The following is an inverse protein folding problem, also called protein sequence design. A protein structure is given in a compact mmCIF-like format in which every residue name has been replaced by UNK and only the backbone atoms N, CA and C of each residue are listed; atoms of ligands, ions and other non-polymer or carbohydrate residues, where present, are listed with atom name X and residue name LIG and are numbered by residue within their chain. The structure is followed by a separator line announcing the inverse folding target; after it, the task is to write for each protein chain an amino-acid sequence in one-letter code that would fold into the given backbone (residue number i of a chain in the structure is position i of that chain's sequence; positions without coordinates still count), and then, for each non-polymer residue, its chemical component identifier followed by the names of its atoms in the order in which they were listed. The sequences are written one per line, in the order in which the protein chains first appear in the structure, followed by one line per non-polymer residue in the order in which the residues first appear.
data_IF_916696700849
#
_entry.id   IF_916696700849
#
_cell.length_a   1.000
_cell.length_b   1.000
_cell.length_c   1.000
_cell.angle_alpha   90.00
_cell.angle_beta   90.00
_cell.angle_gamma   90.00
#
_symmetry.space_group_name_H-M   'P 1'
#
loop_
_entity.id
_entity.type
_entity.pdbx_description
1 polymer ?
#
# COMPACT_ATOMS: atom_id res chain seq x y z
N UNK A 1 0.47 -11.84 30.93
CA UNK A 1 0.74 -12.24 29.88
C UNK A 1 -0.82 -12.10 29.43
N UNK A 2 -1.47 -11.38 28.47
CA UNK A 2 -2.66 -11.11 27.96
C UNK A 2 -3.39 -12.92 27.58
N UNK A 3 -4.85 -12.36 27.40
CA UNK A 3 -5.61 -13.78 26.66
C UNK A 3 -5.13 -13.66 25.34
N UNK A 4 -4.45 -14.58 24.76
CA UNK A 4 -4.51 -15.15 23.06
C UNK A 4 -5.83 -14.63 22.46
N UNK A 5 -5.88 -13.62 21.66
CA UNK A 5 -7.05 -13.06 21.00
C UNK A 5 -7.89 -12.50 21.42
N UNK A 6 -7.02 -11.87 22.79
CA UNK A 6 -8.86 -11.41 23.60
C UNK A 6 -9.19 -10.76 23.02
N UNK A 7 -8.83 -9.29 22.24
CA UNK A 7 -9.35 -8.20 21.65
C UNK A 7 -10.52 -8.90 20.59
N UNK A 8 -10.30 -10.10 19.90
CA UNK A 8 -11.10 -10.33 18.73
C UNK A 8 -12.24 -10.98 19.67
N UNK A 9 -11.74 -12.04 20.51
CA UNK A 9 -12.91 -12.79 21.52
C UNK A 9 -13.68 -11.92 22.07
N UNK A 10 -13.23 -10.73 22.86
CA UNK A 10 -14.29 -9.90 23.42
C UNK A 10 -15.39 -9.20 22.53
N UNK A 11 -14.90 -8.78 21.01
CA UNK A 11 -15.63 -8.12 20.33
C UNK A 11 -16.73 -9.04 19.11
N UNK A 12 -16.44 -10.36 19.59
CA UNK A 12 -17.21 -11.32 19.23
C UNK A 12 -18.22 -11.46 20.42
N UNK A 13 -17.76 -11.54 21.31
CA UNK A 13 -18.52 -12.26 22.69
C UNK A 13 -19.19 -10.47 22.83
N UNK A 14 -18.90 -9.91 22.23
CA UNK A 14 -19.77 -8.52 22.98
C UNK A 14 -20.94 -8.24 22.11
N UNK A 15 -20.67 -8.85 21.00
CA UNK A 15 -21.68 -8.77 19.26
C UNK A 15 -22.57 -9.70 19.91
N UNK A 16 -21.76 -11.16 19.95
CA UNK A 16 -23.52 -12.19 19.98
C UNK A 16 -23.66 -11.83 20.70
N UNK A 17 -23.32 -11.74 22.82
CA UNK A 17 -24.25 -10.69 23.85
C UNK A 17 -25.41 -10.04 23.41
N UNK A 18 -25.47 -9.12 22.35
CA UNK A 18 -26.11 -8.10 21.93
C UNK A 18 -27.11 -8.81 21.20
N UNK A 19 -27.12 -10.10 20.77
CA UNK A 19 -28.03 -10.68 19.52
C UNK A 19 -27.44 -10.61 18.14
N UNK A 20 -26.07 -10.15 17.98
CA UNK A 20 -25.58 -10.00 16.55
C UNK A 20 -25.70 -11.42 16.57
N UNK A 21 -25.41 -12.22 14.64
CA UNK A 21 -24.95 -12.91 14.08
C UNK A 21 -23.46 -12.63 13.95
N UNK A 22 -22.54 -12.91 14.12
CA UNK A 22 -20.96 -12.50 13.73
C UNK A 22 -20.26 -13.36 12.78
N UNK A 23 -19.39 -12.93 12.19
CA UNK A 23 -18.13 -13.25 10.90
C UNK A 23 -16.87 -13.09 11.06
N UNK A 24 -15.80 -12.99 11.36
CA UNK A 24 -14.55 -12.49 10.70
C UNK A 24 -13.75 -13.31 10.25
N UNK A 25 -13.00 -12.47 9.51
CA UNK A 25 -11.74 -13.12 8.08
C UNK A 25 -10.56 -11.71 8.45
N UNK A 26 -9.81 -12.40 7.89
CA UNK A 26 -8.46 -11.79 7.23
C UNK A 26 -8.46 -11.84 6.25
N UNK A 27 -8.17 -10.54 5.24
CA UNK A 27 -8.30 -9.62 3.83
C UNK A 27 -6.81 -9.47 3.47
N UNK A 28 -6.61 -10.31 3.11
CA UNK A 28 -5.31 -9.36 1.77
C UNK A 28 -5.65 -8.72 0.72
N UNK A 29 -5.19 -7.53 0.79
CA UNK A 29 -5.58 -6.51 -0.36
C UNK A 29 -4.98 -6.70 -1.49
N UNK A 30 -3.78 -7.50 -1.57
CA UNK A 30 -3.02 -7.80 -2.84
C UNK A 30 -3.90 -9.09 -3.42
N UNK A 31 -4.96 -9.33 -2.74
CA UNK A 31 -5.41 -10.50 -3.52
C UNK A 31 -7.30 -9.99 -3.99
N UNK A 32 -7.34 -8.90 -4.32
CA UNK A 32 -8.40 -7.68 -4.71
C UNK A 32 -7.96 -6.90 -6.02
N UNK A 33 -6.65 -7.25 -6.32
CA UNK A 33 -6.44 -6.37 -7.69
C UNK A 33 -5.42 -4.86 -7.13
N UNK A 34 -4.99 -5.20 -6.53
CA UNK A 34 -3.86 -4.06 -5.62
C UNK A 34 -2.47 -4.39 -5.77
N UNK A 35 -1.05 -3.31 -6.08
CA UNK A 35 0.44 -4.04 -5.91
C UNK A 35 1.22 -3.94 -4.21
N UNK A 36 -0.26 -4.14 -3.49
CA UNK A 36 0.16 -4.08 -2.46
C UNK A 36 -0.41 -5.07 -1.01
N UNK A 37 1.27 -5.40 -0.52
CA UNK A 37 1.29 -6.79 0.71
C UNK A 37 0.38 -5.82 1.64
N UNK A 38 -0.97 -6.28 2.20
CA UNK A 38 -1.39 -5.24 2.97
C UNK A 38 -2.62 -6.17 3.76
N UNK A 39 -2.76 -6.91 5.05
CA UNK A 39 -3.58 -7.48 5.61
C UNK A 39 -4.39 -7.08 6.76
N UNK A 40 -5.62 -7.16 6.71
CA UNK A 40 -6.90 -6.63 7.65
C UNK A 40 -7.82 -7.53 8.05
N UNK A 41 -8.09 -6.89 9.37
CA UNK A 41 -8.94 -7.83 9.94
C UNK A 41 -10.47 -7.66 9.84
N UNK A 42 -11.28 -7.79 9.51
CA UNK A 42 -12.81 -7.85 9.29
C UNK A 42 -13.75 -8.75 10.28
N UNK A 43 -14.60 -7.92 10.73
CA UNK A 43 -15.77 -8.77 11.76
C UNK A 43 -17.00 -7.77 11.20
N UNK A 44 -17.98 -8.75 10.38
CA UNK A 44 -19.16 -8.40 9.99
C UNK A 44 -20.15 -8.80 11.63
N UNK A 45 -20.89 -7.74 11.43
CA UNK A 45 -22.18 -8.26 12.66
C UNK A 45 -23.44 -7.73 11.89
N UNK A 46 -24.84 -8.96 11.87
CA UNK A 46 -25.82 -8.66 11.45
C UNK A 46 -26.86 -9.25 12.43
N UNK A 47 -27.98 -8.30 12.62
CA UNK A 47 -29.00 -8.72 13.57
C UNK A 47 -29.71 -10.21 12.86
N UNK A 48 -30.15 -10.58 13.54
CA UNK A 48 -30.88 -12.15 13.97
C UNK A 48 -31.65 -12.38 12.38
N UNK A 49 -32.42 -11.06 12.17
CA UNK A 49 -33.41 -11.09 11.30
C UNK A 49 -32.92 -10.89 9.90
N UNK A 50 -31.49 -10.59 9.52
CA UNK A 50 -30.82 -10.34 8.57
C UNK A 50 -29.61 -11.41 8.13
N UNK A 51 -29.60 -11.13 7.13
CA UNK A 51 -28.27 -11.99 6.20
C UNK A 51 -26.60 -11.59 6.39
N UNK A 52 -26.37 -12.30 6.89
CA UNK A 52 -24.97 -12.49 7.50
C UNK A 52 -23.95 -12.12 6.15
N UNK A 53 -23.32 -11.22 6.01
CA UNK A 53 -22.37 -10.99 4.45
C UNK A 53 -21.11 -12.35 5.07
N UNK A 54 -21.09 -12.79 3.39
CA UNK A 54 -19.69 -13.53 3.08
C UNK A 54 -18.67 -12.81 2.68
N UNK A 55 -17.16 -13.01 2.86
CA UNK A 55 -16.64 -12.15 2.54
C UNK A 55 -15.85 -12.93 0.74
N UNK A 56 -15.20 -11.44 0.40
CA UNK A 56 -15.12 -11.88 -0.81
C UNK A 56 -14.10 -13.00 -0.92
N UNK A 57 -13.75 -13.76 -2.42
CA UNK A 57 -13.29 -14.29 -2.87
C UNK A 57 -11.95 -13.53 -3.44
N UNK A 58 -10.57 -14.33 -2.82
CA UNK A 58 -9.78 -13.68 -4.17
C UNK A 58 -9.68 -13.48 -5.66
N UNK A 59 -9.54 -12.46 -6.13
CA UNK A 59 -9.80 -12.09 -7.62
C UNK A 59 -8.36 -12.06 -8.12
N UNK A 60 -7.53 -11.80 -7.79
CA UNK A 60 -5.97 -11.78 -8.24
C UNK A 60 -4.98 -12.70 -7.47
N UNK A 61 -3.85 -13.03 -8.07
CA UNK A 61 -3.43 -13.80 -7.63
C UNK A 61 -2.24 -12.84 -6.72
N UNK A 62 -1.44 -13.44 -5.60
CA UNK A 62 -0.71 -12.43 -5.05
C UNK A 62 0.20 -13.55 -4.23
N UNK A 63 1.98 -13.09 -3.96
CA UNK A 63 2.05 -14.18 -3.20
C UNK A 63 2.72 -14.29 -1.68
N UNK A 64 2.64 -15.78 -2.02
CA UNK A 64 2.03 -16.53 -0.46
C UNK A 64 2.73 -15.82 0.69
N UNK A 65 1.81 -15.09 1.11
CA UNK A 65 2.25 -14.62 2.65
C UNK A 65 1.12 -15.71 3.78
N UNK A 66 2.32 -15.56 4.61
CA UNK A 66 1.84 -16.90 5.35
C UNK A 66 0.40 -16.09 6.43
N UNK A 67 -0.32 -17.68 6.29
CA UNK A 67 -1.34 -17.28 6.74
C UNK A 67 -2.19 -17.27 8.52
N UNK A 68 -3.02 -15.84 8.66
CA UNK A 68 -3.17 -15.51 9.90
C UNK A 68 -4.34 -16.52 10.45
N UNK A 69 -3.73 -18.30 11.11
CA UNK A 69 -4.30 -19.10 11.65
C UNK A 69 -4.74 -18.19 12.97
N UNK A 70 -6.20 -18.41 12.93
CA UNK A 70 -6.76 -17.61 14.52
C UNK A 70 -7.65 -19.21 15.49
N UNK A 71 -6.06 -19.30 16.55
CA UNK A 71 -5.85 -20.43 17.39
C UNK A 71 -7.65 -19.96 18.22
N UNK A 72 -7.90 -20.96 18.47
CA UNK A 72 -9.12 -21.33 18.68
C UNK A 72 -8.88 -21.46 20.23
N UNK A 73 -9.62 -21.29 21.22
CA UNK A 73 -9.33 -21.93 23.31
C UNK A 73 -8.66 -23.89 23.03
N UNK A 74 -9.86 -24.46 22.00
CA UNK A 74 -9.69 -25.99 21.83
C UNK A 74 -8.31 -26.65 20.96
N UNK A 75 -7.91 -25.37 20.66
CA UNK A 75 -6.38 -26.03 19.57
C UNK A 75 -6.86 -26.10 17.89
N UNK A 76 -7.73 -25.80 17.74
CA UNK A 76 -8.63 -25.85 15.93
C UNK A 76 -7.98 -24.32 15.84
N UNK A 77 -7.28 -24.67 14.64
CA UNK A 77 -7.81 -23.29 14.41
C UNK A 77 -8.44 -22.96 13.14
N UNK A 78 -9.08 -21.53 13.21
CA UNK A 78 -10.35 -21.16 12.10
C UNK A 78 -9.62 -20.38 11.50
N UNK A 79 -10.17 -20.08 9.95
CA UNK A 79 -9.34 -19.97 8.34
C UNK A 79 -10.84 -19.75 7.42
N UNK A 80 -11.34 -18.77 7.32
CA UNK A 80 -12.32 -18.29 6.62
C UNK A 80 -12.33 -18.12 5.53
N UNK A 81 -11.66 -18.08 5.12
CA UNK A 81 -10.96 -18.34 3.35
C UNK A 81 -10.16 -19.15 3.03
N UNK A 82 -10.52 -20.77 2.83
CA UNK A 82 -10.16 -21.78 1.55
C UNK A 82 -9.33 -20.64 0.86
N UNK A 83 -7.65 -19.95 0.98
CA UNK A 83 -7.19 -19.61 0.22
C UNK A 83 -6.93 -20.56 -1.07
N UNK A 84 -7.40 -20.83 -2.46
CA UNK A 84 -6.36 -21.60 -3.67
C UNK A 84 -5.26 -20.79 -3.35
N UNK A 85 -4.34 -21.69 -3.27
CA UNK A 85 -3.14 -22.02 -3.51
C UNK A 85 -2.07 -20.42 -3.92
N UNK A 86 -1.97 -19.31 -3.96
CA UNK A 86 -1.95 -18.34 -4.25
C UNK A 86 -2.66 -17.90 -5.91
N UNK A 87 -3.29 -18.97 -6.32
CA UNK A 87 -4.31 -18.80 -7.33
C UNK A 87 -5.28 -18.26 -7.34
N UNK A 88 -5.83 -17.31 -8.09
CA UNK A 88 -6.86 -16.71 -8.64
C UNK A 88 -7.17 -16.20 -9.89
N UNK A 89 -8.42 -16.02 -10.54
CA UNK A 89 -8.64 -15.93 -11.59
C UNK A 89 -7.77 -14.87 -12.64
N UNK A 90 -7.26 -13.87 -12.00
CA UNK A 90 -6.16 -13.01 -12.73
C UNK A 90 -4.95 -12.68 -12.16
N UNK A 91 -4.19 -12.46 -13.11
CA UNK A 91 -2.58 -11.77 -12.53
C UNK A 91 -2.51 -11.38 -11.57
N UNK A 92 -1.15 -11.42 -10.53
CA UNK A 92 -1.06 -10.36 -9.83
C UNK A 92 -0.73 -8.71 -10.29
N UNK A 93 -1.14 -7.67 -9.63
CA UNK A 93 -0.74 -6.37 -10.12
C UNK A 93 0.55 -5.88 -9.89
N UNK A 94 1.38 -5.66 -10.71
CA UNK A 94 3.13 -5.37 -10.45
C UNK A 94 2.74 -3.92 -9.77
N UNK A 95 4.38 -3.38 -9.88
CA UNK A 95 4.64 -1.99 -9.33
C UNK A 95 4.65 -0.85 -10.56
N UNK A 96 5.32 -1.87 -11.85
CA UNK A 96 5.06 -1.48 -13.00
C UNK A 96 3.62 -0.59 -13.52
N UNK A 97 2.62 -2.13 -13.35
CA UNK A 97 1.35 -1.83 -13.87
C UNK A 97 0.28 -0.71 -13.06
N UNK A 98 1.39 -0.11 -11.73
CA UNK A 98 0.54 1.05 -11.18
C UNK A 98 1.05 2.42 -11.64
N UNK A 99 2.47 2.72 -11.75
CA UNK A 99 2.75 3.73 -11.62
C UNK A 99 3.73 3.82 -12.99
N UNK A 100 3.90 3.22 -14.11
CA UNK A 100 4.74 3.16 -15.26
C UNK A 100 4.59 4.04 -15.75
N UNK A 101 2.83 4.69 -15.54
CA UNK A 101 2.48 6.10 -16.61
C UNK A 101 2.72 7.22 -16.12
N UNK A 102 3.54 7.25 -15.09
CA UNK A 102 3.36 8.43 -14.19
C UNK A 102 4.98 9.37 -14.86
N UNK A 103 4.46 10.87 -14.63
CA UNK A 103 5.55 11.56 -15.08
C UNK A 103 7.00 11.51 -14.88
N UNK A 104 8.26 10.93 -15.57
CA UNK A 104 9.44 10.54 -14.42
C UNK A 104 9.96 12.00 -13.81
N UNK A 105 10.66 11.99 -12.82
CA UNK A 105 11.69 13.26 -12.14
C UNK A 105 12.46 12.38 -11.19
N UNK A 106 13.44 13.09 -11.46
CA UNK A 106 15.03 12.53 -10.40
C UNK A 106 15.53 13.91 -9.69
N UNK A 107 15.70 13.73 -8.04
CA UNK A 107 16.74 14.49 -7.84
C UNK A 107 18.20 14.80 -8.10
N UNK A 108 18.37 15.89 -8.07
CA UNK A 108 19.92 16.69 -8.41
C UNK A 108 20.42 16.28 -7.55
N UNK A 109 21.96 15.57 -7.83
CA UNK A 109 22.66 15.33 -6.64
C UNK A 109 23.13 16.19 -5.90
N UNK A 110 23.39 16.62 -4.72
CA UNK A 110 24.10 18.20 -4.32
C UNK A 110 25.54 17.83 -3.90
N UNK A 111 26.40 16.81 -3.98
CA UNK A 111 27.41 16.88 -3.85
C UNK A 111 28.13 17.45 -2.49
N UNK A 112 27.39 16.42 -1.52
CA UNK A 112 28.19 17.50 -0.02
C UNK A 112 29.02 16.65 0.63
N UNK A 113 29.00 15.51 0.34
CA UNK A 113 29.93 14.34 0.83
C UNK A 113 30.76 14.05 0.11
N UNK A 114 30.41 13.52 -1.47
CA UNK A 114 31.41 13.11 -2.53
C UNK A 114 31.28 14.45 -3.15
N UNK A 115 32.62 15.03 -3.82
CA UNK A 115 32.59 16.13 -5.00
C UNK A 115 31.73 15.43 -6.44
N UNK A 116 31.66 16.07 -7.41
CA UNK A 116 31.00 15.24 -8.04
C UNK A 116 32.15 14.87 -9.07
N UNK A 117 31.98 13.20 -10.05
CA UNK A 117 32.94 13.03 -10.67
C UNK A 117 32.82 13.37 -12.13
N UNK A 118 33.43 12.87 -12.92
CA UNK A 118 33.42 13.12 -14.67
C UNK A 118 32.21 12.42 -15.17
N UNK A 119 32.25 11.02 -14.13
CA UNK A 119 31.00 10.27 -14.64
C UNK A 119 29.63 10.63 -13.93
N UNK A 120 29.89 11.60 -13.28
CA UNK A 120 28.39 11.79 -12.75
C UNK A 120 28.25 13.31 -14.18
N UNK A 121 28.61 13.69 -14.36
CA UNK A 121 28.65 15.13 -15.59
C UNK A 121 28.53 14.41 -16.72
N UNK A 122 28.85 12.87 -17.15
CA UNK A 122 28.92 12.85 -18.32
C UNK A 122 27.38 11.62 -18.44
N UNK A 123 26.99 11.28 -17.27
CA UNK A 123 25.51 10.69 -17.19
C UNK A 123 24.47 11.66 -18.04
N UNK A 124 24.16 11.29 -19.13
CA UNK A 124 22.77 12.20 -19.53
C UNK A 124 21.46 11.22 -19.12
N UNK A 125 21.17 12.20 -18.05
CA UNK A 125 19.53 11.29 -17.19
C UNK A 125 18.48 11.67 -18.42
N UNK A 126 17.65 10.72 -18.55
CA UNK A 126 17.03 10.98 -19.43
C UNK A 126 15.35 11.50 -18.83
N UNK A 127 15.10 11.70 -17.50
CA UNK A 127 14.36 12.19 -16.42
C UNK A 127 14.29 13.80 -16.32
N UNK A 128 13.56 14.57 -15.77
CA UNK A 128 13.49 15.91 -15.13
C UNK A 128 14.08 15.92 -14.04
N UNK A 129 15.39 16.72 -14.13
CA UNK A 129 16.11 16.65 -12.87
C UNK A 129 15.99 17.87 -12.20
N UNK A 130 15.04 17.55 -10.38
CA UNK A 130 14.76 18.73 -9.79
C UNK A 130 15.64 18.74 -8.68
N UNK A 131 15.76 20.24 -7.96
CA UNK A 131 16.79 20.48 -6.80
C UNK A 131 15.92 19.99 -5.54
N UNK A 132 16.22 19.66 -4.53
CA UNK A 132 15.18 19.55 -3.67
C UNK A 132 15.56 20.36 -2.61
N UNK A 133 14.24 21.30 -2.15
CA UNK A 133 14.06 22.17 -1.25
C UNK A 133 14.73 21.83 0.13
N UNK A 134 14.97 22.97 0.97
CA UNK A 134 15.45 22.50 2.42
C UNK A 134 13.80 21.67 3.37
N UNK A 135 12.43 22.68 2.53
CA UNK A 135 11.47 22.68 3.29
C UNK A 135 10.46 22.19 2.32
N UNK A 136 9.44 21.43 2.04
CA UNK A 136 8.06 21.68 1.45
C UNK A 136 8.28 20.15 0.89
N UNK A 137 7.89 20.11 -0.40
CA UNK A 137 7.81 18.99 -1.86
C UNK A 137 8.20 19.30 -2.82
N UNK A 138 8.69 18.21 -3.58
CA UNK A 138 9.47 18.05 -4.79
C UNK A 138 8.70 17.73 -5.64
N UNK A 139 8.18 17.87 -6.88
CA UNK A 139 7.56 17.74 -8.18
C UNK A 139 6.15 18.23 -8.23
N UNK A 140 5.34 18.05 -8.72
CA UNK A 140 4.03 18.89 -9.32
C UNK A 140 2.88 18.18 -8.69
N UNK A 141 1.94 18.82 -7.94
CA UNK A 141 0.88 18.54 -7.12
C UNK A 141 0.08 19.19 -8.13
N UNK A 142 -0.09 19.31 -9.34
CA UNK A 142 -1.23 19.28 -10.18
C UNK A 142 -0.48 19.81 -11.31
N UNK A 143 -0.91 18.37 -12.46
CA UNK A 143 0.04 18.53 -13.94
C UNK A 143 -1.35 17.79 -14.64
N UNK A 144 -1.25 17.77 -15.83
CA UNK A 144 -1.47 16.48 -17.11
C UNK A 144 -0.73 15.68 -17.32
N UNK A 145 -1.32 14.43 -17.67
CA UNK A 145 -0.27 12.86 -17.79
C UNK A 145 -0.05 13.40 -19.15
N UNK A 146 1.22 13.04 -19.08
CA UNK A 146 2.24 12.98 -20.76
C UNK A 146 2.15 12.29 -21.63
N UNK A 147 1.39 10.66 -20.84
CA UNK A 147 1.36 9.22 -21.45
C UNK A 147 -0.36 9.21 -21.25
N UNK A 148 -0.53 7.85 -22.23
CA UNK A 148 -2.19 7.46 -22.07
C UNK A 148 -1.76 6.24 -20.96
N UNK A 149 -2.36 5.59 -20.60
CA UNK A 149 -2.66 4.27 -19.96
C UNK A 149 -1.49 3.18 -20.07
N UNK A 150 -0.94 2.97 -20.29
CA UNK A 150 0.03 1.39 -20.21
C UNK A 150 -0.73 0.28 -20.04
N UNK A 151 -1.00 0.33 -18.96
CA UNK A 151 -1.70 -1.39 -18.01
C UNK A 151 -3.25 -1.08 -18.25
N UNK A 152 -3.63 -1.92 -17.81
CA UNK A 152 -5.14 -2.56 -17.28
C UNK A 152 -5.73 -1.41 -15.98
N UNK A 153 -4.87 -1.78 -15.16
CA UNK A 153 -4.98 -0.90 -13.96
C UNK A 153 -4.65 -0.10 -13.70
N UNK A 154 -4.22 1.12 -14.51
CA UNK A 154 -3.98 2.64 -14.94
C UNK A 154 -4.80 3.03 -15.77
N UNK A 155 -5.43 2.19 -16.85
CA UNK A 155 -6.52 2.49 -17.04
C UNK A 155 -7.97 2.62 -16.38
N UNK A 156 -7.75 2.10 -15.43
CA UNK A 156 -8.89 1.98 -14.57
C UNK A 156 -9.09 3.15 -13.72
N UNK A 157 -7.83 3.30 -12.64
CA UNK A 157 -7.65 4.21 -12.11
C UNK A 157 -7.65 5.50 -12.53
N UNK A 158 -7.67 5.89 -13.81
CA UNK A 158 -7.72 6.86 -14.78
C UNK A 158 -8.74 7.19 -15.16
N UNK A 159 -10.16 6.44 -14.84
CA UNK A 159 -11.19 6.71 -15.18
C UNK A 159 -11.84 7.72 -14.63
N UNK A 160 -12.07 8.85 -15.84
CA UNK A 160 -13.03 10.00 -15.93
C UNK A 160 -11.88 11.36 -15.22
N UNK A 161 -10.65 10.99 -15.30
CA UNK A 161 -9.71 12.51 -15.30
C UNK A 161 -8.57 12.14 -16.30
N UNK A 162 -8.00 13.57 -16.57
CA UNK A 162 -6.72 13.61 -17.57
C UNK A 162 -5.95 14.51 -16.67
N UNK A 163 -6.29 14.57 -15.36
CA UNK A 163 -5.22 15.80 -14.49
C UNK A 163 -4.62 14.96 -13.25
N UNK A 164 -3.75 14.68 -13.73
CA UNK A 164 -2.59 13.74 -12.07
C UNK A 164 -2.44 15.27 -11.34
N UNK A 165 -3.28 14.65 -9.96
CA UNK A 165 -3.13 15.52 -8.43
C UNK A 165 -1.78 14.36 -7.54
N UNK A 166 -1.21 15.11 -6.76
CA UNK A 166 -0.55 14.54 -5.78
C UNK A 166 0.90 13.97 -6.25
N UNK A 167 1.74 14.06 -7.51
CA UNK A 167 2.85 13.52 -7.25
C UNK A 167 3.99 14.47 -7.37
N UNK A 168 4.03 14.28 -5.82
CA UNK A 168 5.00 14.98 -5.20
C UNK A 168 5.59 13.89 -4.02
N UNK A 169 6.93 14.21 -4.10
CA UNK A 169 7.26 13.71 -2.37
C UNK A 169 8.01 14.65 -1.47
N UNK A 170 7.98 14.43 -0.24
CA UNK A 170 8.66 15.70 0.59
C UNK A 170 10.19 15.33 0.21
N UNK A 171 10.48 16.35 0.57
CA UNK A 171 12.24 17.52 0.92
C UNK A 171 12.61 16.51 1.78
N UNK A 172 14.03 16.65 1.40
CA UNK A 172 15.06 16.29 2.51
C UNK A 172 15.84 17.12 2.56
N UNK A 173 16.88 16.55 3.77
CA UNK A 173 18.84 17.74 3.81
C UNK A 173 19.07 17.07 2.51
N UNK A 174 20.39 17.73 2.39
CA UNK A 174 21.51 16.76 1.35
C UNK A 174 21.83 15.75 1.52
N UNK A 175 22.29 15.32 2.84
CA UNK A 175 22.88 14.24 3.21
C UNK A 175 22.06 13.07 2.76
N UNK A 176 21.04 13.12 3.00
CA UNK A 176 19.92 11.76 2.65
C UNK A 176 19.35 11.72 1.56
N UNK A 177 19.07 13.29 0.52
CA UNK A 177 18.85 13.40 -1.19
C UNK A 177 20.01 12.45 -1.36
N UNK A 178 21.52 12.99 -1.19
CA UNK A 178 22.63 12.20 -1.83
C UNK A 178 22.93 10.70 -1.50
N UNK A 179 22.35 10.17 -0.43
CA UNK A 179 22.30 8.44 0.12
C UNK A 179 21.27 8.14 -1.10
N UNK A 180 19.77 8.97 -1.61
CA UNK A 180 19.34 8.75 -2.23
C UNK A 180 19.23 8.35 -3.57
N UNK A 181 19.75 9.54 -4.48
CA UNK A 181 20.65 9.45 -5.42
C UNK A 181 21.97 8.54 -6.08
N UNK A 182 22.36 7.69 -4.79
CA UNK A 182 23.84 7.08 -5.01
C UNK A 182 23.56 5.86 -4.90
N UNK A 183 22.28 5.39 -4.33
CA UNK A 183 21.47 3.88 -4.26
C UNK A 183 21.74 3.25 -5.59
N UNK A 184 22.39 2.27 -6.12
CA UNK A 184 22.40 1.45 -7.30
C UNK A 184 20.56 1.56 -7.57
N UNK A 185 20.84 1.64 -9.67
CA UNK A 185 19.66 0.97 -10.51
C UNK A 185 19.46 -0.53 -10.37
N UNK A 186 19.39 -1.30 -9.35
CA UNK A 186 18.85 -3.07 -9.71
C UNK A 186 17.58 -3.34 -8.83
N UNK A 187 16.66 -3.89 -8.89
CA UNK A 187 16.09 -4.30 -7.79
C UNK A 187 16.68 -4.85 -6.52
N UNK A 188 16.13 -4.11 -5.75
CA UNK A 188 16.35 -4.29 -4.25
C UNK A 188 18.04 -4.20 -3.38
N UNK A 189 18.29 -3.47 -4.66
CA UNK A 189 19.81 -2.19 -4.14
C UNK A 189 18.88 -1.74 -2.72
N UNK A 190 20.34 -1.38 -1.46
CA UNK A 190 19.44 -1.12 -0.81
C UNK A 190 21.05 -0.02 0.38
N UNK A 191 20.42 0.37 1.65
CA UNK A 191 21.56 0.85 1.77
C UNK A 191 23.34 0.47 2.03
N UNK A 192 23.13 -0.79 1.90
CA UNK A 192 24.23 -2.31 1.69
C UNK A 192 25.06 -1.55 1.24
N UNK A 193 24.51 -1.07 0.12
CA UNK A 193 25.15 -0.66 -1.59
C UNK A 193 25.82 0.92 -1.32
N UNK A 194 25.50 1.74 -0.30
CA UNK A 194 26.23 2.92 -0.16
C UNK A 194 27.42 3.02 0.02
N UNK A 195 27.66 4.10 -0.72
CA UNK A 195 29.59 4.36 -0.44
C UNK A 195 29.98 4.01 1.04
N UNK A 196 31.10 4.19 1.84
CA UNK A 196 31.23 3.61 3.06
C UNK A 196 31.04 5.26 3.92
N UNK A 197 31.35 6.96 3.31
CA UNK A 197 31.13 7.90 3.99
C UNK A 197 29.49 8.32 4.13
N UNK A 198 28.73 7.44 3.06
CA UNK A 198 27.24 7.91 3.08
C UNK A 198 27.01 6.94 4.14
N UNK A 199 27.05 5.43 4.71
CA UNK A 199 26.15 4.83 5.08
C UNK A 199 25.86 5.48 6.82
N UNK A 200 25.24 5.32 6.88
CA UNK A 200 24.50 5.71 8.24
C UNK A 200 25.06 5.23 9.47
N UNK A 201 25.90 6.17 10.12
CA UNK A 201 26.69 5.79 11.03
C UNK A 201 25.94 4.76 12.65
N UNK A 202 24.75 4.99 12.37
CA UNK A 202 23.86 3.67 13.13
C UNK A 202 23.57 2.63 12.60
N UNK A 203 23.84 2.35 11.65
CA UNK A 203 23.87 1.05 11.12
C UNK A 203 25.09 0.16 10.59
N UNK A 204 26.31 1.16 10.79
CA UNK A 204 27.65 0.04 10.44
C UNK A 204 28.51 -0.14 11.85
N UNK A 205 27.82 0.60 13.07
CA UNK A 205 28.47 -0.10 14.34
C UNK A 205 27.38 -1.29 14.59
N UNK A 206 28.81 -2.21 15.16
CA UNK A 206 28.56 -3.59 15.83
C UNK A 206 27.81 -3.57 16.82
N UNK A 207 27.76 -2.45 17.59
CA UNK A 207 27.28 -2.41 19.19
C UNK A 207 26.03 -1.86 18.58
N UNK A 208 25.24 -1.25 17.33
CA UNK A 208 24.60 -0.89 17.37
C UNK A 208 23.14 -1.96 17.45
N UNK A 209 21.56 -1.36 17.03
CA UNK A 209 20.44 -2.28 17.45
C UNK A 209 20.57 -2.94 15.67
N UNK A 210 21.02 -2.26 14.50
CA UNK A 210 21.51 -3.00 13.93
C UNK A 210 21.67 -4.47 13.23
N UNK A 211 22.93 -4.75 14.50
CA UNK A 211 23.08 -5.90 14.35
C UNK A 211 21.98 -6.71 14.69
N UNK A 212 21.20 -6.32 15.95
CA UNK A 212 20.57 -7.22 16.47
C UNK A 212 19.19 -7.10 15.56
N UNK A 213 18.71 -6.62 14.20
CA UNK A 213 17.78 -6.67 13.17
C UNK A 213 18.47 -7.00 11.76
N UNK A 214 19.13 -8.17 12.14
CA UNK A 214 19.71 -8.62 10.54
C UNK A 214 20.77 -7.60 9.75
N UNK A 215 21.05 -6.46 10.36
CA UNK A 215 21.69 -5.52 9.96
C UNK A 215 20.48 -4.25 8.98
N UNK A 216 19.13 -4.18 9.44
CA UNK A 216 17.97 -3.62 8.74
C UNK A 216 17.90 -3.61 6.95
N UNK A 217 18.51 -4.66 6.72
CA UNK A 217 18.16 -5.40 5.30
C UNK A 217 16.82 -4.47 4.93
N UNK A 218 16.47 -3.36 3.59
CA UNK A 218 16.00 -3.05 2.85
C UNK A 218 15.56 -1.35 3.37
N UNK A 219 16.37 -0.93 4.57
CA UNK A 219 16.65 0.79 4.52
C UNK A 219 17.29 1.23 3.38
N UNK A 220 16.50 3.03 2.76
CA UNK A 220 16.94 3.29 1.40
C UNK A 220 17.04 2.12 0.33
N UNK A 221 15.94 1.36 0.48
CA UNK A 221 15.36 0.26 -0.51
C UNK A 221 14.81 0.60 -1.68
N UNK A 222 15.25 0.16 -2.56
CA UNK A 222 14.85 0.42 -4.13
C UNK A 222 13.71 -0.76 -4.43
N UNK A 223 12.49 -0.30 -4.87
CA UNK A 223 11.59 -1.35 -5.05
C UNK A 223 11.68 -1.91 -6.37
N UNK A 224 11.02 -2.68 -6.48
CA UNK A 224 10.91 -3.55 -7.67
C UNK A 224 9.66 -3.38 -8.97
N UNK A 225 9.87 -2.98 -10.08
CA UNK A 225 9.18 -3.28 -10.84
C UNK A 225 7.88 -4.33 -10.86
N UNK A 226 8.90 -5.43 -10.83
CA UNK A 226 8.03 -7.13 -11.51
C UNK A 226 7.48 -7.18 -9.83
N UNK A 227 7.60 -6.40 -8.55
CA UNK A 227 7.51 -6.67 -7.56
C UNK A 227 5.86 -6.04 -7.18
N UNK A 228 6.15 -5.96 -5.88
CA UNK A 228 4.48 -5.32 -5.32
C UNK A 228 5.00 -3.85 -4.00
N UNK A 229 4.23 -3.25 -3.71
CA UNK A 229 4.79 -2.54 -2.46
C UNK A 229 4.45 -2.83 -0.82
N UNK A 230 5.56 -2.48 -0.14
CA UNK A 230 4.71 -2.52 1.29
C UNK A 230 3.88 -2.09 1.88
N UNK A 231 3.62 -2.94 3.25
CA UNK A 231 2.17 -2.48 3.80
C UNK A 231 2.43 -0.83 4.64
N UNK A 232 3.31 -0.25 5.44
CA UNK A 232 3.48 1.28 5.43
C UNK A 232 3.71 2.10 5.04
N UNK A 233 2.68 2.52 4.45
CA UNK A 233 2.44 3.88 3.59
C UNK A 233 2.46 5.00 4.49
N UNK A 234 2.27 5.33 5.82
CA UNK A 234 1.73 6.11 6.64
C UNK A 234 3.22 7.07 6.76
N UNK A 235 4.25 6.79 6.35
CA UNK A 235 5.39 7.73 6.23
C UNK A 235 6.56 6.97 5.69
N UNK A 236 6.87 7.78 4.20
CA UNK A 236 7.29 7.28 3.03
C UNK A 236 9.06 7.97 3.82
N UNK A 237 9.82 7.44 5.11
CA UNK A 237 11.37 7.66 4.83
C UNK A 237 12.10 6.23 4.78
N UNK A 238 13.56 6.65 4.14
CA UNK A 238 14.27 5.99 4.11
C UNK A 238 14.77 5.08 5.28
N UNK A 239 14.83 6.14 5.97
CA UNK A 239 15.22 5.27 7.50
C UNK A 239 13.99 4.44 8.13
N UNK A 240 12.53 4.53 7.83
CA UNK A 240 11.70 4.12 8.89
C UNK A 240 11.65 2.62 8.53
N UNK A 241 10.55 1.98 9.33
CA UNK A 241 10.82 0.49 9.14
C UNK A 241 10.71 0.00 7.88
N UNK A 242 9.64 0.21 7.32
CA UNK A 242 9.77 -0.21 6.07
C UNK A 242 11.29 -0.32 4.89
N UNK A 243 11.85 0.89 5.28
CA UNK A 243 13.31 1.11 4.25
C UNK A 243 12.75 1.37 2.65
N UNK A 244 11.96 0.39 2.29
CA UNK A 244 12.11 -0.18 0.85
C UNK A 244 10.65 1.14 0.33
N UNK A 245 11.16 2.39 -0.21
CA UNK A 245 10.58 3.33 -0.79
C UNK A 245 11.50 4.53 -1.78
N UNK A 246 12.41 3.71 -2.36
CA UNK A 246 13.30 4.30 -3.56
C UNK A 246 12.43 3.78 -4.47
N UNK A 247 12.06 4.88 -5.58
CA UNK A 247 11.45 4.50 -6.94
C UNK A 247 12.04 3.35 -8.18
N UNK A 248 12.24 2.70 -8.83
CA UNK A 248 12.42 1.21 -9.03
C UNK A 248 13.31 1.94 -10.48
N UNK A 249 13.54 2.84 -11.12
CA UNK A 249 13.95 3.12 -12.10
C UNK A 249 14.74 5.20 -11.60
N UNK A 250 14.04 5.57 -10.96
CA UNK A 250 13.93 7.23 -10.51
C UNK A 250 15.09 7.45 -9.36
N UNK A 251 15.57 8.39 -9.33
CA UNK A 251 16.62 8.97 -8.19
C UNK A 251 15.93 9.76 -7.36
N UNK A 252 15.06 8.78 -6.37
CA UNK A 252 13.89 9.78 -5.84
C UNK A 252 13.36 8.28 -4.99
N UNK A 253 12.49 8.85 -3.91
CA UNK A 253 11.27 8.14 -3.40
C UNK A 253 9.86 7.96 -3.49
N UNK A 254 9.73 6.87 -3.66
CA UNK A 254 8.07 7.17 -4.17
C UNK A 254 7.20 7.94 -3.61
N UNK A 255 6.18 9.21 -4.53
CA UNK A 255 5.33 10.26 -4.31
C UNK A 255 3.76 10.16 -3.56
N UNK A 256 3.35 10.54 -3.37
CA UNK A 256 2.04 10.82 -2.82
C UNK A 256 0.88 10.01 -3.72
N UNK A 257 1.03 10.22 -4.83
CA UNK A 257 0.15 9.88 -5.89
C UNK A 257 0.54 8.36 -6.19
N UNK A 258 2.55 7.63 -6.36
CA UNK A 258 2.26 6.21 -6.70
C UNK A 258 1.71 5.90 -5.10
N UNK A 259 1.67 6.26 -3.51
CA UNK A 259 1.61 5.50 -2.87
C UNK A 259 0.18 5.46 -2.53
N UNK A 260 -0.82 5.98 -3.38
CA UNK A 260 -2.63 6.11 -3.40
C UNK A 260 -2.69 5.03 -4.48
N UNK A 261 -1.82 5.04 -5.78
CA UNK A 261 -2.42 4.25 -6.62
C UNK A 261 -1.62 2.43 -5.89
N UNK A 262 -0.62 2.51 -5.01
CA UNK A 262 -0.59 1.13 -4.27
C UNK A 262 -1.50 0.84 -3.78
N UNK A 263 -2.35 1.80 -3.20
CA UNK A 263 -4.04 1.24 -2.35
C UNK A 263 -4.94 1.26 -3.35
N UNK A 264 -4.81 1.32 -4.75
CA UNK A 264 -6.12 1.39 -5.24
C UNK A 264 -6.89 2.71 -5.45
N UNK A 265 -6.42 3.96 -5.00
CA UNK A 265 -7.22 4.60 -4.86
C UNK A 265 -7.03 4.86 -6.80
N UNK A 266 -8.86 5.68 -6.65
CA UNK A 266 -8.97 6.22 -8.39
C UNK A 266 -7.65 7.68 -8.14
N UNK A 267 -7.60 8.17 -9.37
CA UNK A 267 -7.02 9.33 -9.50
C UNK A 267 -7.25 10.64 -9.74
N UNK A 268 -8.95 10.49 -9.83
CA UNK A 268 -9.53 11.46 -9.37
C UNK A 268 -9.41 12.32 -8.15
N UNK A 269 -9.26 11.12 -6.67
CA UNK A 269 -9.05 10.87 -5.89
C UNK A 269 -7.71 11.91 -4.93
N UNK A 270 -8.30 13.48 -4.56
CA UNK A 270 -7.23 14.51 -3.88
C UNK A 270 -7.00 14.34 -3.00
N UNK A 271 -6.25 14.37 -2.51
CA UNK A 271 -5.47 14.29 -0.79
C UNK A 271 -5.04 15.57 -0.29
N UNK A 272 -5.75 15.93 0.42
CA UNK A 272 -4.92 17.59 0.78
C UNK A 272 -4.30 17.00 2.27
N UNK A 273 -3.92 18.69 2.80
CA UNK A 273 -3.31 18.98 4.02
C UNK A 273 -3.36 19.88 4.47
N UNK A 274 -3.92 20.21 5.70
CA UNK A 274 -3.71 21.58 6.66
C UNK A 274 -2.55 22.65 6.43
N UNK A 275 -1.53 22.15 6.30
CA UNK A 275 -0.16 22.62 6.28
C UNK A 275 0.78 22.37 5.16
N UNK A 276 -0.19 21.88 3.92
CA UNK A 276 0.69 21.03 2.69
C UNK A 276 2.09 20.43 2.96
N UNK A 277 1.53 19.23 4.03
CA UNK A 277 2.49 18.45 4.51
C UNK A 277 2.12 16.70 3.76
N UNK A 278 3.04 16.36 2.80
CA UNK A 278 3.05 15.28 2.12
C UNK A 278 2.85 14.11 3.27
N UNK A 279 3.29 14.39 4.43
CA UNK A 279 3.16 13.12 5.50
C UNK A 279 1.49 13.46 5.79
N UNK A 280 0.99 14.19 6.23
CA UNK A 280 -0.47 14.22 6.28
C UNK A 280 -0.98 13.09 5.38
N UNK A 281 -1.08 13.30 4.01
CA UNK A 281 -1.50 12.78 2.60
C UNK A 281 -1.30 11.38 2.91
N UNK A 282 -0.02 10.99 2.88
CA UNK A 282 0.68 9.79 3.38
C UNK A 282 0.17 8.73 4.23
N UNK A 283 -0.41 9.53 5.31
CA UNK A 283 -0.75 8.61 6.80
C UNK A 283 -2.59 8.69 6.33
N UNK A 284 -2.88 9.95 5.33
CA UNK A 284 -4.47 9.25 5.16
C UNK A 284 -4.85 8.32 4.38
N UNK A 285 -3.50 8.27 3.10
CA UNK A 285 -3.43 6.73 2.53
C UNK A 285 -3.43 5.07 3.19
N UNK A 286 -2.34 5.65 4.42
CA UNK A 286 -1.68 4.69 4.86
C UNK A 286 -2.41 4.06 6.13
N UNK A 287 -3.60 4.91 6.60
CA UNK A 287 -4.52 4.50 6.98
C UNK A 287 -5.87 3.82 6.51
N UNK A 288 -6.02 4.10 5.60
CA UNK A 288 -7.29 3.97 5.14
C UNK A 288 -7.38 2.29 4.80
N UNK A 289 -8.42 2.39 4.45
CA UNK A 289 -8.66 0.76 3.80
C UNK A 289 -8.89 0.94 2.10
N UNK A 290 -8.14 -0.24 1.72
CA UNK A 290 -7.47 -0.07 0.29
C UNK A 290 -9.26 0.01 -0.67
N UNK A 291 -9.65 0.72 -1.55
CA UNK A 291 -10.71 0.97 -2.10
C UNK A 291 -10.92 -0.04 -3.55
N UNK A 292 -10.20 -0.67 -3.45
CA UNK A 292 -10.55 -2.41 -4.16
C UNK A 292 -11.14 -3.14 -3.22
N UNK A 293 -10.95 -3.84 -2.37
CA UNK A 293 -10.92 -4.49 -1.19
C UNK A 293 -12.16 -3.92 -0.31
N UNK A 294 -12.58 -2.59 -0.05
CA UNK A 294 -13.99 -2.54 0.26
C UNK A 294 -15.00 -2.23 -0.80
N UNK A 295 -14.51 -2.41 -1.63
CA UNK A 295 -15.95 -2.57 -2.92
C UNK A 295 -16.22 -3.84 -2.63
N UNK A 296 -15.15 -4.92 -2.91
CA UNK A 296 -15.67 -6.07 -2.72
C UNK A 296 -16.37 -6.44 -1.75
N UNK A 297 -15.81 -6.13 -0.05
CA UNK A 297 -16.98 -6.56 0.93
C UNK A 297 -18.41 -5.46 0.55
N UNK A 298 -18.25 -4.72 -0.01
CA UNK A 298 -19.15 -4.07 -0.28
C UNK A 298 -20.16 -4.53 -0.87
N UNK A 299 -20.01 -5.31 -2.34
CA UNK A 299 -20.43 -6.09 -2.91
C UNK A 299 -21.27 -6.82 -2.32
N UNK A 300 -20.91 -7.70 -1.19
CA UNK A 300 -21.14 -9.02 -0.48
C UNK A 300 -21.96 -8.39 0.64
N UNK A 301 -21.92 -7.27 1.52
CA UNK A 301 -22.94 -6.72 1.97
C UNK A 301 -24.63 -6.65 1.47
N UNK A 302 -24.45 -5.13 0.08
CA UNK A 302 -25.33 -5.38 -0.61
C UNK A 302 -26.10 -6.46 -0.88
N UNK A 303 -25.51 -7.51 -1.75
CA UNK A 303 -25.77 -8.91 -1.70
C UNK A 303 -26.93 -9.39 -0.80
N UNK A 304 -26.28 -9.03 0.66
CA UNK A 304 -27.05 -9.91 1.78
C UNK A 304 -28.13 -9.28 1.93
N UNK A 305 -28.48 -7.72 1.74
CA UNK A 305 -29.27 -6.55 1.94
C UNK A 305 -30.33 -7.25 0.77
N UNK A 306 -30.09 -7.27 -0.23
CA UNK A 306 -30.76 -7.52 -1.47
C UNK A 306 -31.48 -8.59 -0.93
N UNK A 307 -31.17 -9.61 -0.78
CA UNK A 307 -32.02 -11.18 -0.17
C UNK A 307 -32.40 -11.05 0.49
N UNK A 308 -32.53 -10.01 1.49
CA UNK A 308 -33.44 -9.54 2.94
C UNK A 308 -34.40 -9.03 2.26
N UNK A 309 -34.29 -7.96 0.98
CA UNK A 309 -35.63 -6.95 0.11
C UNK A 309 -36.28 -7.70 -0.48
N UNK A 310 -35.95 -8.74 -0.80
CA UNK A 310 -36.70 -9.71 -2.19
C UNK A 310 -37.43 -10.73 -1.17
N UNK A 311 -37.07 -11.32 0.09
CA UNK A 311 -37.83 -12.03 0.45
C UNK A 311 -38.89 -11.44 1.49
N UNK A 312 -39.02 -10.53 2.18
CA UNK A 312 -39.85 -9.33 2.29
C UNK A 312 -40.95 -9.43 1.31
N UNK A 313 -40.45 -8.54 0.12
CA UNK A 313 -41.19 -8.81 -0.78
C UNK A 313 -42.66 -10.16 -1.39
N UNK A 314 -41.71 -11.12 -1.22
CA UNK A 314 -42.71 -11.88 -1.22
C UNK A 314 -43.32 -12.78 -0.08
N UNK A 315 -42.85 -12.20 0.71
CA UNK A 315 -44.04 -12.45 2.16
C UNK A 315 -44.86 -11.64 2.16
N UNK A 316 -44.90 -10.10 1.72
CA UNK A 316 -45.98 -9.37 1.25
C UNK A 316 -46.83 -9.65 0.13
N UNK A 317 -46.31 -10.46 -1.22
CA UNK A 317 -47.33 -10.87 -2.13
C UNK A 317 -48.11 -11.93 -1.84
N UNK A 318 -47.81 -12.47 -1.10
CA UNK A 318 -48.70 -13.67 -0.07
C UNK A 318 -49.77 -13.35 0.78
N UNK A 319 -49.51 -12.46 1.50
CA UNK A 319 -50.34 -11.32 2.44
C UNK A 319 -51.42 -10.92 1.26
N UNK A 320 -51.61 -10.71 0.01
CA UNK A 320 -52.11 -10.01 -0.26
C UNK A 320 -53.02 -10.96 -1.30
N UNK A 321 -53.03 -12.01 -1.42
CA UNK A 321 -53.32 -12.88 -2.31
C UNK A 321 -54.08 -14.05 -1.63
N UNK A 322 -54.29 -13.82 -0.19
CA UNK A 322 -55.07 -14.85 0.70
C UNK A 322 -56.39 -13.79 1.33
#
# INVERSE_FOLDING_TARGET
GGIKMGVVKFILRALTSMGYQTRFSVQQAGSHGIPQSRRRLFIWGAKRNSYLPDFPQPSTCFSKQGSVNILLPNGNSFTYNKCTNGHAPLPPVTVWEAIGDLPAFEFINPHKVYPETEEDRGQLRPFKQIMVPERGWVGDNVSEYKLSPLSEYQRQLRKGTNILHNHVTRAFNNLTVERIVRIPMFPGADHSNLPEKLKPWCLSDPNSAASRHNGWKGLFGRLDFDGHFLTALTDINPMGKTGTVIHPNQRRIVTVRECARAQGFPDWFVFYSDRDDTKDMHRQIGNAVPPPLANALGRHLVKSLYKKYDDNKKAKGKERAI
#
